data_IF_296702828944
#
_entry.id   IF_296702828944
#
_cell.length_a   1.000
_cell.length_b   1.000
_cell.length_c   1.000
_cell.angle_alpha   90.00
_cell.angle_beta   90.00
_cell.angle_gamma   90.00
#
_symmetry.space_group_name_H-M   'P 1'
#
loop_
_entity.id
_entity.type
_entity.pdbx_description
1 polymer ?
#
# COMPACT_ATOMS: atom_id res chain seq x y z
N UNK A 1 -21.26 -7.12 -2.03
CA UNK A 1 -20.98 -6.63 -0.42
C UNK A 1 -22.12 -7.70 0.63
N UNK A 2 -23.35 -7.10 0.31
CA UNK A 2 -24.36 -6.94 0.98
C UNK A 2 -24.94 -8.77 1.33
N UNK A 3 -25.49 -9.24 -0.04
CA UNK A 3 -25.46 -10.85 -0.39
C UNK A 3 -24.23 -11.72 0.64
N UNK A 4 -22.97 -11.28 0.00
CA UNK A 4 -21.79 -11.84 0.68
C UNK A 4 -22.22 -12.04 2.63
N UNK A 5 -22.53 -10.80 3.56
CA UNK A 5 -22.75 -10.43 4.41
C UNK A 5 -23.73 -11.90 4.99
N UNK A 6 -25.18 -10.99 4.66
CA UNK A 6 -26.16 -11.92 4.57
C UNK A 6 -26.12 -13.30 4.30
N UNK A 7 -25.23 -14.21 3.27
CA UNK A 7 -24.58 -15.53 3.43
C UNK A 7 -24.12 -15.78 4.90
N UNK A 8 -22.97 -15.03 4.70
CA UNK A 8 -21.96 -15.05 6.19
C UNK A 8 -23.03 -15.01 7.59
N UNK A 9 -24.25 -14.56 7.65
CA UNK A 9 -25.21 -14.77 8.57
C UNK A 9 -26.20 -15.56 8.93
N UNK A 10 -26.02 -16.41 8.18
CA UNK A 10 -26.78 -18.08 8.09
C UNK A 10 -26.34 -18.89 8.01
N UNK A 11 -24.29 -18.83 8.15
CA UNK A 11 -24.01 -19.95 9.09
C UNK A 11 -23.31 -19.16 10.12
N UNK A 12 -23.76 -18.58 11.13
CA UNK A 12 -23.49 -18.08 12.40
C UNK A 12 -24.41 -19.30 13.38
N UNK A 13 -23.54 -19.53 14.35
CA UNK A 13 -24.05 -20.54 15.91
C UNK A 13 -25.18 -19.62 16.20
N UNK A 14 -26.36 -20.77 16.75
CA UNK A 14 -27.29 -20.01 17.00
C UNK A 14 -26.96 -19.04 18.34
N UNK A 15 -28.09 -17.96 18.30
CA UNK A 15 -27.80 -16.75 19.02
C UNK A 15 -26.34 -15.76 18.78
N UNK A 16 -25.77 -15.97 17.57
CA UNK A 16 -24.98 -15.12 17.10
C UNK A 16 -25.29 -14.60 16.02
N UNK A 17 -24.95 -12.51 15.95
CA UNK A 17 -25.43 -12.37 15.13
C UNK A 17 -24.32 -11.28 14.59
N UNK A 18 -24.10 -10.50 13.38
CA UNK A 18 -22.71 -9.98 12.96
C UNK A 18 -23.30 -8.33 13.56
N UNK A 19 -22.32 -7.54 14.73
CA UNK A 19 -22.48 -6.17 14.90
C UNK A 19 -22.33 -5.24 14.43
N UNK A 20 -21.64 -5.14 13.38
CA UNK A 20 -21.18 -4.51 12.30
C UNK A 20 -20.17 -4.70 11.50
N UNK A 21 -20.01 -4.13 9.90
CA UNK A 21 -19.51 -4.70 8.70
C UNK A 21 -18.12 -3.61 8.79
N UNK A 22 -16.79 -4.07 8.63
CA UNK A 22 -15.78 -2.85 8.28
C UNK A 22 -15.78 -3.18 6.54
N UNK A 23 -15.23 -2.54 5.75
CA UNK A 23 -15.05 -2.30 4.53
C UNK A 23 -13.44 -1.72 3.91
N UNK A 24 -13.10 -1.87 2.78
CA UNK A 24 -12.01 -1.09 2.18
C UNK A 24 -12.43 -1.29 0.83
N UNK A 25 -12.10 0.16 0.32
CA UNK A 25 -12.24 0.17 -1.13
C UNK A 25 -11.44 1.31 -1.98
N UNK A 26 -10.92 0.83 -3.12
CA UNK A 26 -9.97 2.27 -4.06
C UNK A 26 -10.58 3.85 -3.50
N UNK A 27 -9.53 4.23 -3.33
CA UNK A 27 -9.82 5.98 -3.53
C UNK A 27 -9.95 6.17 -4.53
N UNK A 28 -10.26 7.54 -5.06
CA UNK A 28 -10.67 8.47 -3.51
C UNK A 28 -11.66 8.04 -3.18
N UNK A 29 -11.75 8.47 -1.97
CA UNK A 29 -13.23 8.73 -1.08
C UNK A 29 -13.33 9.53 0.08
N UNK A 30 -14.22 10.21 -0.15
CA UNK A 30 -14.97 11.04 1.62
C UNK A 30 -15.08 9.80 3.01
N UNK A 31 -13.66 9.79 3.94
CA UNK A 31 -14.33 9.21 5.16
C UNK A 31 -15.27 9.68 5.94
N UNK A 32 -15.44 10.49 5.70
CA UNK A 32 -16.18 11.46 6.87
C UNK A 32 -17.72 10.50 6.77
N UNK A 33 -18.11 11.57 5.32
CA UNK A 33 -19.42 10.89 4.18
C UNK A 33 -19.56 9.66 4.23
N UNK A 34 -18.52 9.03 4.26
CA UNK A 34 -18.65 7.46 3.55
C UNK A 34 -18.96 7.34 2.30
N UNK A 35 -18.37 8.13 1.63
CA UNK A 35 -18.73 8.32 -0.31
C UNK A 35 -17.70 8.14 -1.18
N UNK A 36 -17.90 7.25 -1.93
CA UNK A 36 -16.80 6.54 -2.85
C UNK A 36 -16.96 7.69 -4.12
N UNK A 37 -15.36 8.72 -3.95
CA UNK A 37 -15.92 9.48 -5.09
C UNK A 37 -15.61 9.27 -6.52
N UNK A 38 -14.86 9.13 -7.02
CA UNK A 38 -14.79 8.38 -8.37
C UNK A 38 -13.33 7.62 -8.31
N UNK A 39 -13.43 6.55 -7.99
CA UNK A 39 -12.54 5.45 -8.13
C UNK A 39 -12.05 4.76 -9.49
N UNK A 40 -10.70 5.02 -9.81
CA UNK A 40 -10.39 4.72 -10.92
C UNK A 40 -10.40 3.38 -11.59
N UNK A 41 -10.80 2.63 -10.65
CA UNK A 41 -10.75 1.30 -11.34
C UNK A 41 -12.40 0.50 -11.42
N UNK A 42 -13.30 1.47 -10.85
CA UNK A 42 -14.70 1.47 -10.77
C UNK A 42 -15.54 2.70 -11.62
N UNK A 43 -14.82 2.83 -12.82
CA UNK A 43 -15.44 4.18 -13.55
C UNK A 43 -16.89 3.71 -13.82
N UNK A 44 -17.71 3.15 -13.31
CA UNK A 44 -19.36 3.37 -13.28
C UNK A 44 -19.70 3.69 -11.59
N UNK A 45 -18.84 4.18 -10.68
CA UNK A 45 -19.28 4.66 -9.76
C UNK A 45 -18.54 5.96 -9.07
N UNK A 46 -19.73 6.66 -9.35
CA UNK A 46 -19.93 8.35 -8.97
C UNK A 46 -20.61 8.73 -7.60
N UNK A 47 -19.42 9.56 -6.76
CA UNK A 47 -20.03 10.13 -5.19
C UNK A 47 -20.94 9.17 -4.87
N UNK A 48 -20.54 7.53 -5.11
CA UNK A 48 -21.90 6.46 -4.57
C UNK A 48 -21.79 6.36 -2.70
N UNK A 49 -22.92 6.77 -2.04
CA UNK A 49 -22.90 7.03 -0.99
C UNK A 49 -22.72 5.84 -0.14
N UNK A 50 -21.64 4.74 -0.37
CA UNK A 50 -21.34 3.20 -0.28
C UNK A 50 -21.85 2.87 1.28
N UNK A 51 -21.30 3.75 2.32
CA UNK A 51 -21.30 3.17 3.78
C UNK A 51 -23.09 3.35 4.03
N UNK A 52 -23.33 4.19 3.67
CA UNK A 52 -24.89 4.64 4.35
C UNK A 52 -25.83 3.61 3.34
N UNK A 53 -25.53 2.62 2.24
CA UNK A 53 -26.46 1.80 1.26
C UNK A 53 -26.19 1.15 2.08
N UNK A 54 -24.79 0.43 2.74
CA UNK A 54 -24.77 -0.64 2.73
C UNK A 54 -25.21 -0.93 4.59
N UNK A 55 -25.16 0.00 4.67
CA UNK A 55 -25.35 0.42 6.42
C UNK A 55 -27.37 -0.02 6.48
N UNK A 56 -28.01 0.65 5.60
CA UNK A 56 -29.52 0.70 5.40
C UNK A 56 -30.17 -0.48 4.97
N UNK A 57 -29.38 -1.29 4.12
CA UNK A 57 -29.70 -2.97 3.51
C UNK A 57 -29.34 -3.78 4.86
N UNK A 58 -27.88 -3.32 5.21
CA UNK A 58 -27.70 -4.64 6.30
C UNK A 58 -28.40 -4.17 7.52
N UNK A 59 -28.95 -2.89 7.83
CA UNK A 59 -29.43 -2.94 9.07
C UNK A 59 -27.90 -2.64 10.07
N UNK A 60 -27.08 -2.54 9.99
CA UNK A 60 -25.76 -2.42 10.75
C UNK A 60 -24.97 -1.31 10.35
N UNK A 61 -23.90 -0.98 11.70
CA UNK A 61 -23.40 0.01 11.69
C UNK A 61 -22.23 -0.24 10.34
N UNK A 62 -21.39 0.42 9.72
CA UNK A 62 -20.78 -0.14 8.24
C UNK A 62 -19.70 0.94 8.79
N UNK A 63 -18.20 0.90 8.88
CA UNK A 63 -17.12 1.38 8.66
C UNK A 63 -16.49 1.82 7.21
N UNK A 64 -16.00 2.79 6.82
CA UNK A 64 -15.60 2.99 5.77
C UNK A 64 -13.81 3.21 5.65
N UNK A 65 -13.05 2.50 5.09
CA UNK A 65 -11.91 3.06 4.71
C UNK A 65 -11.01 2.61 2.88
N UNK A 66 -9.69 3.52 2.99
CA UNK A 66 -9.64 2.82 2.06
C UNK A 66 -8.49 1.77 2.12
N UNK A 67 -7.87 1.03 1.00
CA UNK A 67 -7.55 0.02 0.94
C UNK A 67 -6.17 -0.43 1.60
N UNK A 68 -5.22 0.51 1.56
CA UNK A 68 -4.26 0.44 2.00
C UNK A 68 -3.70 1.07 3.72
N UNK A 69 -5.05 1.91 3.81
CA UNK A 69 -4.90 2.45 4.88
C UNK A 69 -5.53 1.17 5.63
N UNK A 70 -6.64 0.83 5.70
CA UNK A 70 -7.02 -0.80 6.06
C UNK A 70 -5.99 -1.77 6.27
N UNK A 71 -5.29 -2.04 5.08
CA UNK A 71 -4.18 -3.17 5.19
C UNK A 71 -2.68 -2.54 6.10
N UNK A 72 -2.78 -1.04 6.57
CA UNK A 72 -1.95 -1.26 7.50
C UNK A 72 -2.58 -0.75 8.84
N UNK A 73 -3.78 -0.79 8.84
CA UNK A 73 -4.11 -1.07 10.25
C UNK A 73 -4.16 -2.71 10.57
N UNK A 74 -4.41 -3.33 9.42
CA UNK A 74 -3.75 -5.05 10.02
C UNK A 74 -2.63 -5.51 10.35
N UNK A 75 -1.83 -4.71 9.56
CA UNK A 75 -0.25 -4.97 10.09
C UNK A 75 -0.12 -4.13 11.57
N UNK A 76 -0.69 -3.42 11.80
CA UNK A 76 -0.16 -2.49 12.99
C UNK A 76 -1.08 -3.42 14.50
N UNK A 77 -2.12 -3.45 14.34
CA UNK A 77 -2.72 -4.64 15.24
C UNK A 77 -2.70 -5.93 15.15
N UNK A 78 -2.23 -6.63 13.80
CA UNK A 78 -2.52 -7.90 14.43
C UNK A 78 -0.71 -8.48 13.24
N UNK A 79 0.02 -7.28 13.20
CA UNK A 79 0.55 -8.22 12.08
C UNK A 79 2.25 -7.69 12.43
N UNK A 80 3.33 -6.76 11.38
CA UNK A 80 4.51 -6.48 12.09
C UNK A 80 4.70 -5.19 12.70
N UNK A 81 3.76 -4.52 12.40
CA UNK A 81 3.27 -3.59 13.44
C UNK A 81 3.03 -3.47 15.22
N UNK A 82 2.65 -4.50 15.70
CA UNK A 82 1.85 -5.08 16.46
C UNK A 82 2.78 -4.54 18.04
N UNK A 83 4.17 -4.44 17.90
CA UNK A 83 4.89 -4.35 19.19
C UNK A 83 5.03 -2.68 19.09
N UNK A 84 4.96 -2.21 18.59
CA UNK A 84 5.81 -0.35 18.50
C UNK A 84 4.22 0.42 18.33
N UNK A 85 4.87 1.89 18.78
CA UNK A 85 3.58 2.45 18.64
C UNK A 85 3.34 3.25 17.57
N UNK A 86 4.26 3.42 16.88
CA UNK A 86 4.52 4.09 15.29
C UNK A 86 4.67 3.20 14.43
N UNK A 87 3.80 3.14 12.85
CA UNK A 87 4.43 2.69 11.62
C UNK A 87 4.09 3.39 10.54
N UNK A 88 4.88 3.42 9.42
CA UNK A 88 4.75 3.49 8.15
C UNK A 88 3.80 2.05 7.62
N UNK A 89 2.84 1.59 7.13
CA UNK A 89 2.96 0.89 6.24
C UNK A 89 2.63 1.35 4.55
N UNK A 90 3.42 0.42 3.31
CA UNK A 90 3.60 0.99 2.00
C UNK A 90 3.07 -0.62 1.41
N UNK A 91 2.06 -0.28 0.49
CA UNK A 91 1.75 -1.28 -0.27
C UNK A 91 2.14 -1.09 -1.54
N UNK A 92 3.00 -2.09 -2.56
CA UNK A 92 3.22 -1.90 -3.39
C UNK A 92 3.10 -3.19 -4.48
N UNK A 93 2.72 -2.87 -5.61
CA UNK A 93 2.04 -3.46 -6.41
C UNK A 93 1.46 -2.71 -7.66
N UNK A 94 0.42 -2.93 -8.17
CA UNK A 94 -0.14 -1.95 -9.54
C UNK A 94 0.30 -0.79 -9.43
N UNK A 95 0.00 -0.17 -8.33
CA UNK A 95 0.25 1.21 -7.37
C UNK A 95 1.36 0.77 -6.40
N UNK A 96 1.32 2.36 -5.83
CA UNK A 96 1.63 2.91 -4.51
C UNK A 96 1.11 3.38 -3.61
N UNK A 97 0.25 2.72 -2.41
CA UNK A 97 -0.44 3.35 -1.41
C UNK A 97 0.74 3.21 -0.08
N UNK A 98 -0.12 4.54 0.77
CA UNK A 98 0.25 4.01 2.35
C UNK A 98 -0.53 4.13 3.52
N UNK A 99 -0.32 3.82 4.47
CA UNK A 99 -0.59 4.04 6.00
C UNK A 99 0.44 4.84 7.01
N UNK A 100 -0.17 5.70 7.51
CA UNK A 100 0.80 6.44 8.51
C UNK A 100 -0.15 6.05 9.54
N UNK A 101 0.48 5.23 10.63
CA UNK A 101 -0.12 5.37 12.47
C UNK A 101 0.98 5.88 12.61
N UNK A 102 0.55 6.80 13.42
CA UNK A 102 1.26 7.42 14.44
C UNK A 102 0.65 7.45 16.27
N UNK A 103 1.58 6.63 17.09
CA UNK A 103 1.03 6.98 18.44
C UNK A 103 -0.40 6.06 18.44
N UNK A 104 -0.35 4.80 17.53
CA UNK A 104 -1.92 4.24 17.62
C UNK A 104 -3.15 4.40 17.05
N UNK A 105 -2.77 6.17 16.05
CA UNK A 105 -3.93 6.20 15.10
C UNK A 105 -3.39 6.69 13.82
N UNK A 106 -4.25 6.28 13.40
CA UNK A 106 -4.27 6.51 11.26
C UNK A 106 -4.29 7.71 11.31
N UNK A 107 -3.52 8.26 10.61
CA UNK A 107 -3.33 9.16 10.27
C UNK A 107 -3.72 9.62 8.71
N UNK A 108 -5.04 10.30 8.39
CA UNK A 108 -5.92 10.79 7.22
C UNK A 108 -5.64 12.15 6.68
N UNK A 109 -4.89 12.97 7.26
CA UNK A 109 -4.90 14.52 7.00
C UNK A 109 -6.32 15.26 6.71
N UNK A 110 -6.46 16.23 6.41
CA UNK A 110 -7.60 17.27 6.31
C UNK A 110 -8.90 16.52 4.77
N UNK A 111 -8.09 15.77 3.91
CA UNK A 111 -9.11 15.44 3.16
C UNK A 111 -8.61 13.81 2.74
N UNK A 112 -8.63 13.22 3.48
CA UNK A 112 -7.83 11.61 3.25
C UNK A 112 -6.86 11.13 2.39
N UNK A 113 -6.15 12.44 2.21
CA UNK A 113 -4.90 12.18 1.16
C UNK A 113 -3.66 11.99 1.95
N UNK A 114 -3.67 12.00 3.46
CA UNK A 114 -2.14 11.45 3.83
C UNK A 114 -1.62 9.92 3.34
N UNK A 115 -0.71 9.47 3.39
CA UNK A 115 -0.49 8.10 2.92
C UNK A 115 -0.03 7.89 1.39
N UNK A 116 -0.75 9.56 0.85
CA UNK A 116 -0.06 9.43 -0.97
C UNK A 116 1.33 9.43 -1.31
N UNK A 117 2.24 8.55 -0.55
CA UNK A 117 3.64 8.59 -0.66
C UNK A 117 3.83 7.84 -2.06
N UNK A 118 3.77 7.04 -2.91
CA UNK A 118 4.10 6.99 -4.35
C UNK A 118 4.08 7.94 -5.29
N UNK A 119 2.92 9.57 -4.85
CA UNK A 119 3.39 10.41 -5.27
C UNK A 119 4.32 11.56 -4.82
N UNK A 120 5.10 11.15 -3.93
CA UNK A 120 5.98 11.59 -3.49
C UNK A 120 7.36 11.90 -4.50
N UNK A 121 7.66 12.74 -4.70
CA UNK A 121 9.18 13.23 -5.99
C UNK A 121 10.06 12.39 -5.19
N UNK A 122 10.50 11.62 -5.85
CA UNK A 122 12.30 11.13 -5.13
C UNK A 122 13.38 11.78 -6.16
N UNK A 123 12.67 11.95 -7.58
CA UNK A 123 13.76 12.85 -8.22
C UNK A 123 13.02 13.40 -9.51
N UNK A 124 13.19 15.76 -8.93
CA UNK A 124 12.73 15.90 -9.90
C UNK A 124 12.93 15.99 -11.39
N UNK A 125 14.04 15.21 -11.81
CA UNK A 125 13.89 14.83 -13.24
C UNK A 125 13.75 13.81 -13.62
N UNK A 126 12.51 13.30 -12.59
CA UNK A 126 12.80 11.52 -12.97
C UNK A 126 11.45 11.80 -14.33
N UNK A 127 10.89 10.74 -14.34
CA UNK A 127 9.71 9.89 -15.48
C UNK A 127 8.60 11.42 -14.70
N UNK A 128 7.42 11.62 -15.83
CA UNK A 128 6.40 11.73 -16.03
C UNK A 128 5.46 10.81 -15.37
N UNK A 129 4.80 11.24 -13.82
CA UNK A 129 3.74 9.89 -13.92
C UNK A 129 2.24 10.84 -14.15
N UNK A 130 1.45 9.65 -13.97
CA UNK A 130 -0.05 9.70 -14.07
C UNK A 130 -0.83 10.77 -13.21
N UNK A 131 -0.50 11.01 -12.27
CA UNK A 131 -0.62 12.06 -10.77
C UNK A 131 -0.66 13.79 -11.48
N UNK A 132 0.18 14.02 -12.31
CA UNK A 132 0.80 15.14 -13.26
C UNK A 132 1.93 15.71 -12.60
N UNK A 133 2.56 14.87 -11.81
CA UNK A 133 3.96 15.59 -11.63
C UNK A 133 4.64 14.42 -12.15
N UNK A 134 6.44 14.57 -11.56
CA UNK A 134 7.44 13.82 -12.57
C UNK A 134 8.47 13.56 -11.11
N UNK A 135 9.10 12.03 -11.37
CA UNK A 135 9.78 11.12 -10.21
C UNK A 135 9.24 11.37 -9.32
N UNK A 136 7.56 10.51 -9.18
CA UNK A 136 6.89 9.82 -7.84
C UNK A 136 7.57 8.55 -8.04
N UNK A 137 7.88 8.30 -6.33
CA UNK A 137 7.99 6.89 -6.04
C UNK A 137 7.59 5.74 -6.90
N UNK A 138 6.24 5.69 -7.04
CA UNK A 138 5.55 4.75 -7.89
C UNK A 138 6.06 4.80 -9.52
N UNK A 139 6.29 5.37 -9.62
CA UNK A 139 7.37 5.39 -11.49
C UNK A 139 8.68 4.82 -11.19
N UNK A 140 8.98 4.89 -10.31
CA UNK A 140 10.36 3.81 -9.79
C UNK A 140 10.07 2.52 -9.20
N UNK A 141 9.14 1.88 -8.26
CA UNK A 141 8.87 0.47 -7.61
C UNK A 141 7.53 0.22 -7.82
N UNK A 142 6.25 0.63 -8.50
CA UNK A 142 5.89 -0.44 -8.95
C UNK A 142 5.47 -1.18 -9.99
N UNK A 143 4.85 -2.58 -9.72
CA UNK A 143 5.29 -3.65 -10.65
C UNK A 143 4.73 -2.90 -12.60
N UNK A 144 4.17 -2.25 -12.48
CA UNK A 144 4.17 -1.95 -14.36
C UNK A 144 5.09 -1.27 -14.56
N UNK A 145 5.60 0.00 -13.62
CA UNK A 145 6.77 0.84 -14.10
C UNK A 145 8.41 -0.06 -14.12
N UNK A 146 8.34 -1.21 -12.86
CA UNK A 146 9.66 -2.05 -13.06
C UNK A 146 9.57 -2.85 -14.37
N UNK A 147 8.17 -3.52 -14.99
CA UNK A 147 8.30 -4.01 -16.16
C UNK A 147 8.57 -2.76 -17.20
N UNK A 148 8.03 -1.55 -17.67
CA UNK A 148 8.07 -1.04 -18.22
C UNK A 148 9.64 0.37 -18.59
N UNK A 149 10.55 0.21 -17.38
CA UNK A 149 11.64 0.50 -17.26
C UNK A 149 12.68 -0.71 -17.75
N UNK A 150 12.53 -1.90 -17.54
CA UNK A 150 13.17 -3.06 -17.41
C UNK A 150 13.15 -3.01 -19.26
N UNK A 151 12.22 -3.39 -20.05
CA UNK A 151 11.60 -3.33 -21.23
C UNK A 151 12.46 -2.24 -22.07
N UNK A 152 12.55 -0.89 -21.90
CA UNK A 152 13.48 0.14 -22.12
C UNK A 152 14.76 0.05 -22.34
N UNK A 153 15.10 -0.52 -20.91
CA UNK A 153 16.95 -0.95 -20.81
C UNK A 153 17.37 -2.24 -22.04
N UNK A 154 16.21 -3.14 -21.84
CA UNK A 154 16.19 -4.47 -23.16
C UNK A 154 16.51 -3.35 -24.92
N UNK A 155 15.69 -2.54 -24.87
CA UNK A 155 15.11 -1.74 -26.26
C UNK A 155 16.59 -1.13 -26.82
N UNK A 156 16.81 -0.75 -25.11
CA UNK A 156 18.33 0.42 -25.85
C UNK A 156 19.69 -0.50 -25.94
N UNK A 157 19.72 -2.08 -25.23
CA UNK A 157 20.83 -2.69 -25.86
C UNK A 157 20.57 -3.51 -26.31
N UNK A 158 19.52 -3.02 -27.32
CA UNK A 158 19.37 -4.24 -28.26
C UNK A 158 19.30 -5.66 -28.22
N UNK A 159 18.93 -5.97 -26.72
CA UNK A 159 18.80 -7.41 -26.19
C UNK A 159 16.90 -7.86 -26.01
N UNK A 160 16.92 -9.12 -26.61
CA UNK A 160 15.72 -9.75 -26.25
C UNK A 160 15.72 -10.35 -25.01
N UNK A 161 14.50 -10.83 -24.39
CA UNK A 161 14.30 -11.46 -23.44
C UNK A 161 14.13 -13.17 -23.96
N UNK A 162 15.15 -13.88 -23.70
CA UNK A 162 14.42 -15.58 -24.30
C UNK A 162 13.47 -16.31 -23.44
N UNK A 163 12.94 -15.87 -23.36
CA UNK A 163 10.99 -16.08 -23.29
C UNK A 163 10.45 -16.49 -24.52
N UNK A 164 9.38 -17.48 -24.14
CA UNK A 164 8.55 -17.74 -25.29
C UNK A 164 7.70 -16.71 -25.80
N UNK A 165 7.73 -17.20 -27.13
CA UNK A 165 6.92 -15.81 -27.88
C UNK A 165 5.95 -15.13 -26.86
N UNK A 166 5.96 -13.86 -27.20
CA UNK A 166 4.22 -13.40 -26.12
C UNK A 166 4.26 -13.36 -24.45
N UNK A 167 5.62 -13.30 -24.16
CA UNK A 167 5.43 -13.28 -22.77
C UNK A 167 5.59 -12.02 -22.13
N UNK A 168 4.51 -11.71 -21.46
CA UNK A 168 4.38 -10.39 -21.16
C UNK A 168 5.52 -9.87 -19.63
N UNK A 169 6.23 -8.84 -20.17
CA UNK A 169 7.27 -8.31 -18.68
C UNK A 169 6.29 -8.15 -17.90
N UNK A 170 6.29 -8.01 -16.98
CA UNK A 170 5.74 -7.80 -15.42
C UNK A 170 6.83 -7.64 -14.48
N UNK A 171 6.80 -7.27 -12.94
CA UNK A 171 7.36 -6.57 -12.17
C UNK A 171 7.78 -7.79 -11.50
N UNK A 172 6.92 -8.80 -11.40
CA UNK A 172 7.14 -10.12 -10.97
C UNK A 172 8.41 -10.85 -11.89
N UNK A 173 8.40 -10.83 -13.06
CA UNK A 173 9.55 -11.32 -13.45
C UNK A 173 10.84 -10.76 -14.01
N UNK A 174 10.63 -9.25 -13.97
CA UNK A 174 12.06 -8.55 -13.38
C UNK A 174 12.82 -8.71 -12.27
N UNK A 175 11.80 -9.12 -11.08
CA UNK A 175 12.37 -9.43 -9.69
C UNK A 175 12.97 -10.72 -9.98
N UNK A 176 12.37 -11.78 -10.62
CA UNK A 176 13.10 -13.15 -10.81
C UNK A 176 14.24 -13.07 -11.63
N UNK A 177 14.09 -12.10 -12.83
CA UNK A 177 15.46 -12.00 -13.27
C UNK A 177 16.68 -11.73 -12.77
N UNK A 178 16.33 -10.55 -11.90
CA UNK A 178 17.18 -9.54 -11.39
C UNK A 178 17.68 -10.81 -9.99
N UNK A 179 17.03 -11.98 -9.60
CA UNK A 179 17.69 -12.95 -8.85
C UNK A 179 18.67 -14.14 -9.20
N UNK A 180 18.30 -14.82 -10.80
CA UNK A 180 19.34 -15.34 -11.09
C UNK A 180 20.15 -14.43 -11.54
N UNK A 181 20.06 -13.60 -11.67
CA UNK A 181 21.86 -12.28 -12.37
C UNK A 181 21.26 -12.13 -13.65
N UNK A 182 20.28 -11.59 -14.24
CA UNK A 182 20.33 -10.89 -14.99
C UNK A 182 20.75 -9.27 -14.91
N UNK A 183 22.11 -8.83 -15.30
CA UNK A 183 22.58 -7.62 -15.06
C UNK A 183 20.96 -6.16 -15.31
N UNK A 184 20.39 -6.36 -15.89
CA UNK A 184 19.66 -5.30 -16.54
C UNK A 184 18.01 -4.64 -15.42
N UNK A 185 17.90 -6.57 -15.53
CA UNK A 185 16.98 -6.75 -13.58
C UNK A 185 17.31 -6.18 -12.76
N UNK A 186 18.52 -6.71 -12.31
CA UNK A 186 19.24 -5.89 -11.15
C UNK A 186 19.73 -4.46 -11.10
N UNK A 187 19.71 -3.89 -12.00
CA UNK A 187 19.68 -2.55 -12.38
C UNK A 187 18.92 -1.62 -11.71
N UNK A 188 17.62 -2.57 -12.23
CA UNK A 188 15.94 -2.06 -12.07
C UNK A 188 15.66 -2.09 -10.86
N UNK A 189 16.14 -3.12 -10.24
CA UNK A 189 15.73 -3.00 -9.16
C UNK A 189 16.25 -2.83 -7.98
N UNK A 190 17.56 -2.75 -7.90
CA UNK A 190 18.64 -1.72 -7.33
C UNK A 190 18.28 -0.12 -7.20
N UNK A 191 18.27 0.82 -8.63
CA UNK A 191 17.43 1.77 -8.42
C UNK A 191 15.86 2.14 -7.68
N UNK A 192 15.33 0.95 -8.29
CA UNK A 192 14.17 1.00 -7.44
C UNK A 192 13.63 0.75 -5.32
N UNK A 193 14.83 0.04 -5.41
CA UNK A 193 14.90 0.12 -4.01
C UNK A 193 16.01 1.56 -3.44
N UNK A 194 16.44 1.84 -4.48
CA UNK A 194 17.41 3.20 -3.65
C UNK A 194 16.09 4.52 -3.82
N UNK A 195 15.34 4.54 -4.78
CA UNK A 195 14.16 5.33 -5.20
C UNK A 195 13.11 5.16 -3.29
N UNK A 196 13.17 4.18 -3.12
CA UNK A 196 11.96 3.65 -1.86
C UNK A 196 12.78 3.71 -0.71
N UNK A 197 14.19 3.64 -0.63
CA UNK A 197 15.18 4.46 0.27
C UNK A 197 15.11 5.95 0.93
N UNK A 198 15.24 6.75 -0.47
CA UNK A 198 14.67 8.01 -0.38
C UNK A 198 13.49 8.27 0.10
N UNK A 199 12.98 7.84 -0.35
CA UNK A 199 11.17 7.83 0.38
C UNK A 199 11.26 7.63 1.94
N UNK A 200 11.69 6.58 2.04
CA UNK A 200 11.39 5.94 3.56
C UNK A 200 12.47 7.43 4.27
N UNK A 201 13.78 7.61 3.72
CA UNK A 201 14.69 8.74 5.01
C UNK A 201 13.59 9.70 4.92
N UNK A 202 12.85 10.72 3.70
CA UNK A 202 12.05 11.62 3.95
C UNK A 202 11.03 11.20 4.97
N UNK A 203 10.34 10.37 4.77
CA UNK A 203 9.18 9.63 6.02
C UNK A 203 9.95 10.04 7.30
N UNK A 204 10.98 9.56 7.46
CA UNK A 204 11.60 9.38 8.20
C UNK A 204 12.09 10.67 9.47
N UNK A 205 12.55 11.63 8.66
CA UNK A 205 13.15 12.97 8.90
C UNK A 205 11.69 14.13 9.24
N UNK A 206 10.23 13.32 8.42
CA UNK A 206 9.37 14.25 8.77
C UNK A 206 8.73 14.04 9.81
N UNK A 207 8.40 12.34 10.43
CA UNK A 207 6.99 12.13 10.61
C UNK A 207 7.97 10.96 12.52
N UNK A 208 9.36 11.57 12.17
CA UNK A 208 10.01 11.00 13.12
C UNK A 208 9.45 9.39 13.22
N UNK A 209 9.10 8.28 12.79
CA UNK A 209 9.02 6.65 12.79
C UNK A 209 10.03 6.11 12.30
N UNK A 210 10.08 5.62 13.26
CA UNK A 210 11.18 4.62 12.90
C UNK A 210 10.63 2.79 12.16
N UNK A 211 9.66 2.13 12.36
CA UNK A 211 9.23 1.28 11.59
C UNK A 211 8.29 1.36 10.04
N UNK A 212 9.00 0.83 9.01
CA UNK A 212 8.54 0.72 8.12
C UNK A 212 8.17 -0.18 7.32
N UNK A 213 6.96 -0.79 7.14
CA UNK A 213 6.42 -2.55 6.78
C UNK A 213 6.09 -2.25 5.18
N UNK A 214 6.28 -3.21 4.43
CA UNK A 214 6.07 -3.18 2.94
C UNK A 214 5.24 -4.53 2.50
N UNK A 215 4.17 -4.28 2.34
CA UNK A 215 3.81 -5.49 1.52
C UNK A 215 3.17 -5.26 0.03
N UNK A 216 1.98 -5.89 -0.47
CA UNK A 216 1.79 -6.16 -1.88
C UNK A 216 2.75 -7.15 -2.69
N UNK A 217 2.67 -7.32 -4.19
CA UNK A 217 3.15 -8.26 -4.59
C UNK A 217 4.98 -7.73 -4.70
N UNK A 218 5.00 -6.34 -4.87
CA UNK A 218 6.43 -6.66 -5.31
C UNK A 218 7.29 -6.94 -4.23
N UNK A 219 6.99 -6.38 -2.99
CA UNK A 219 7.89 -6.76 -2.25
C UNK A 219 8.39 -8.15 -1.82
N UNK A 220 7.35 -8.77 -2.19
CA UNK A 220 7.47 -10.48 -1.98
C UNK A 220 8.65 -10.89 -2.42
N UNK A 221 9.56 -9.76 -3.60
CA UNK A 221 10.98 -10.24 -4.24
C UNK A 221 12.12 -10.27 -2.81
N UNK A 222 11.72 -9.58 -1.84
CA UNK A 222 12.30 -9.48 -0.44
C UNK A 222 13.78 -8.88 -0.60
N UNK A 223 14.71 -8.82 -0.57
CA UNK A 223 15.81 -8.23 -0.28
C UNK A 223 16.82 -7.75 -1.41
N UNK A 224 16.02 -8.52 -2.57
CA UNK A 224 16.78 -7.67 -4.02
C UNK A 224 16.07 -6.08 -4.24
N UNK A 225 15.21 -6.02 -3.16
CA UNK A 225 14.37 -4.33 -3.34
C UNK A 225 14.57 -3.74 -1.78
N UNK A 226 14.34 -4.21 -1.03
CA UNK A 226 14.63 -3.70 0.65
C UNK A 226 16.10 -3.72 0.97
N UNK A 227 17.41 -4.56 0.29
CA UNK A 227 18.78 -4.09 0.70
C UNK A 227 19.00 -2.58 0.36
N UNK A 228 19.07 -2.46 -1.41
CA UNK A 228 19.39 -0.91 -1.83
C UNK A 228 18.66 -0.30 -1.20
N UNK A 229 17.33 -0.30 -0.62
CA UNK A 229 16.64 0.84 0.42
C UNK A 229 17.28 1.07 1.41
N UNK A 230 18.02 -0.20 2.28
CA UNK A 230 18.21 -0.23 3.46
C UNK A 230 19.84 1.14 3.50
N UNK A 231 20.02 0.23 2.20
CA UNK A 231 21.94 1.33 2.13
C UNK A 231 21.55 2.18 1.81
N UNK A 232 20.16 3.26 1.61
CA UNK A 232 20.15 4.48 0.99
C UNK A 232 19.91 5.47 2.00
N UNK A 233 18.96 4.65 2.99
CA UNK A 233 18.10 5.56 4.43
C UNK A 233 19.47 6.43 4.81
N UNK A 234 20.38 5.47 5.38
CA UNK A 234 21.52 6.45 5.78
C UNK A 234 22.42 7.51 5.20
N UNK A 235 22.16 7.26 3.83
CA UNK A 235 22.54 8.37 3.02
C UNK A 235 22.18 9.93 2.90
N UNK A 236 20.57 9.50 3.49
CA UNK A 236 19.61 10.66 2.53
C UNK A 236 18.71 11.34 3.72
N UNK A 237 19.29 10.79 5.51
CA UNK A 237 18.95 11.24 6.81
C UNK A 237 20.00 11.36 7.33
N UNK A 238 19.59 12.13 8.79
CA UNK A 238 20.44 12.43 9.65
C UNK A 238 21.20 10.86 10.62
N UNK A 239 22.21 11.01 10.92
CA UNK A 239 23.39 10.22 11.12
C UNK A 239 22.38 9.51 12.52
N UNK A 240 21.66 10.11 13.45
CA UNK A 240 20.79 9.98 14.29
C UNK A 240 19.46 8.96 13.98
N UNK A 241 19.11 8.89 12.58
CA UNK A 241 17.80 8.96 12.10
C UNK A 241 17.99 7.56 11.37
N UNK A 242 18.77 7.67 10.10
CA UNK A 242 18.99 6.57 9.71
C UNK A 242 19.05 5.42 10.50
N UNK A 243 19.99 5.18 11.20
CA UNK A 243 20.75 3.87 12.01
C UNK A 243 19.25 3.13 12.81
N UNK A 244 18.68 3.78 13.13
CA UNK A 244 17.19 3.44 14.17
C UNK A 244 16.10 2.93 12.78
N UNK A 245 15.73 3.30 11.53
CA UNK A 245 14.91 3.03 10.83
C UNK A 245 14.83 1.12 10.24
N UNK A 246 14.05 0.56 10.85
CA UNK A 246 13.55 -0.77 10.34
C UNK A 246 12.87 -0.69 9.17
N UNK A 247 12.89 -1.42 8.29
CA UNK A 247 12.41 -1.86 7.03
C UNK A 247 12.25 -3.43 6.97
N UNK A 248 11.01 -4.09 7.33
CA UNK A 248 10.66 -5.31 7.12
C UNK A 248 9.13 -5.33 5.90
N UNK A 249 9.02 -6.52 5.87
CA UNK A 249 7.95 -7.10 5.20
C UNK A 249 6.79 -7.55 5.98
N UNK A 250 5.61 -6.82 5.07
CA UNK A 250 4.26 -7.00 5.77
C UNK A 250 4.15 -9.21 6.04
N UNK A 251 3.44 -9.09 7.38
CA UNK A 251 3.70 -10.58 8.15
C UNK A 251 2.00 -11.29 7.76
N UNK A 252 1.25 -10.20 7.55
CA UNK A 252 -0.52 -10.59 6.97
C UNK A 252 -0.54 -10.64 5.36
N UNK A 253 0.49 -10.18 4.73
CA UNK A 253 0.11 -10.22 3.38
C UNK A 253 -1.22 -9.94 2.81
N UNK A 254 -1.74 -10.83 2.36
CA UNK A 254 -3.44 -10.67 1.86
C UNK A 254 -4.60 -10.45 2.71
N UNK A 255 -4.45 -10.62 3.98
CA UNK A 255 -5.34 -10.63 5.16
C UNK A 255 -5.32 -9.82 5.94
N UNK A 256 -3.95 -8.96 5.48
CA UNK A 256 -3.79 -7.57 6.16
C UNK A 256 -5.33 -6.70 6.07
N UNK A 257 -6.13 -6.45 4.43
CA UNK A 257 -7.47 -5.30 4.61
C UNK A 257 -8.44 -5.80 5.33
N UNK A 258 -8.48 -7.35 5.56
CA UNK A 258 -9.55 -8.17 5.58
C UNK A 258 -9.64 -8.23 7.52
N UNK A 259 -8.13 -8.09 7.84
CA UNK A 259 -8.33 -7.81 9.71
C UNK A 259 -7.89 -6.36 9.96
N UNK A 260 -8.12 -5.47 9.14
CA UNK A 260 -7.82 -3.99 9.18
C UNK A 260 -9.38 -3.58 9.55
N UNK A 261 -9.94 -4.10 8.58
CA UNK A 261 -11.62 -3.58 8.32
C UNK A 261 -12.19 -4.62 9.17
N UNK A 262 -11.94 -5.75 9.84
CA UNK A 262 -12.49 -5.77 11.33
C UNK A 262 -12.08 -5.03 12.06
N UNK A 263 -10.52 -4.56 12.06
CA UNK A 263 -10.38 -3.49 13.57
C UNK A 263 -11.81 -2.54 13.03
N UNK A 264 -11.95 -1.87 11.88
CA UNK A 264 -12.94 -0.70 12.00
C UNK A 264 -13.91 -1.02 12.57
N UNK A 265 -14.55 -2.11 11.86
CA UNK A 265 -15.72 -2.72 12.25
C UNK A 265 -15.90 -2.85 14.23
N UNK A 266 -14.91 -2.82 14.71
CA UNK A 266 -14.96 -3.10 16.38
C UNK A 266 -14.95 -1.66 17.00
N UNK A 267 -14.18 -1.20 16.12
CA UNK A 267 -13.89 0.49 16.80
C UNK A 267 -15.17 1.78 16.62
N UNK A 268 -16.11 1.34 15.36
CA UNK A 268 -17.35 1.82 15.25
C UNK A 268 -18.74 1.00 16.86
N UNK A 269 -18.26 0.28 17.03
CA UNK A 269 -19.31 0.07 18.19
C UNK A 269 -18.54 0.61 19.58
N UNK A 270 -17.27 0.63 19.75
CA UNK A 270 -16.84 0.92 20.69
C UNK A 270 -16.77 2.64 21.16
N UNK A 271 -17.23 3.66 19.83
CA UNK A 271 -17.60 4.71 20.22
C UNK A 271 -18.70 5.42 21.14
N UNK A 272 -18.60 5.57 22.22
CA UNK A 272 -19.76 6.58 23.13
C UNK A 272 -20.62 7.00 21.92
N UNK A 273 -21.93 6.74 21.85
CA UNK A 273 -22.76 7.36 21.32
C UNK A 273 -23.00 8.58 21.48
N UNK A 274 -22.39 9.66 20.72
CA UNK A 274 -22.40 10.98 20.66
C UNK A 274 -24.59 12.06 20.57
#
# INVERSE_FOLDING_TARGET
MAAVVEEFSGHLPEGRSIASLGICCPGPLDHEAGILIDPVNLPKFHNLPLRQMLSDRLRMPVSMEHDAKAAGLGEFYYGAGRDDPSMVFTVIGTGVGAAIIMNGELIRGVKNFAGEVGHATVDPHGEACACGSHGCLETYISGPWLARRYQRLLDREGTTINNAPGTLITGELVASRAKVGDALAKQIMTEAGEALGIAVATMAMTLDIELYVFGGSVPKCGDILLEPARKTVPKYSFRTVGPRVRLVASELGDDGPILGCGWLARQILNKPNG
#
